data_IF_176095772108
#
_entry.id   IF_176095772108
#
_cell.length_a   1.000
_cell.length_b   1.000
_cell.length_c   1.000
_cell.angle_alpha   90.00
_cell.angle_beta   90.00
_cell.angle_gamma   90.00
#
_symmetry.space_group_name_H-M   'P 1'
#
loop_
_entity.id
_entity.type
_entity.pdbx_description
1 polymer ?
#
# COMPACT_ATOMS: atom_id res chain seq x y z
N UNK A 1 -25.03 7.36 6.91
CA UNK A 1 -24.17 6.95 6.06
C UNK A 1 -22.71 7.39 6.57
N UNK A 2 -21.99 6.83 7.74
CA UNK A 2 -20.52 6.06 8.48
C UNK A 2 -19.46 6.56 7.63
N UNK A 3 -18.54 7.03 7.78
CA UNK A 3 -17.55 7.02 6.88
C UNK A 3 -16.34 7.10 7.73
N UNK A 4 -15.44 5.36 7.70
CA UNK A 4 -14.22 5.02 8.63
C UNK A 4 -12.87 5.65 7.58
N UNK A 5 -12.01 6.81 7.58
CA UNK A 5 -10.73 6.72 7.44
C UNK A 5 -9.90 6.05 8.33
N UNK A 6 -8.82 4.96 7.61
CA UNK A 6 -7.65 4.82 8.54
C UNK A 6 -6.38 5.41 7.50
N UNK A 7 -5.76 6.14 8.11
CA UNK A 7 -4.55 6.98 8.11
C UNK A 7 -3.26 6.07 8.99
N UNK A 8 -2.09 6.62 8.37
CA UNK A 8 -0.79 6.65 9.37
C UNK A 8 -0.14 8.27 8.95
N UNK A 9 0.27 8.52 10.18
CA UNK A 9 1.09 9.49 10.48
C UNK A 9 2.14 10.10 8.86
N UNK A 10 3.53 8.84 8.65
CA UNK A 10 4.24 8.71 7.84
C UNK A 10 3.56 8.63 6.41
N UNK A 11 2.06 8.60 6.12
CA UNK A 11 1.84 8.43 5.04
C UNK A 11 1.12 9.42 3.87
N UNK A 12 1.97 9.79 2.92
CA UNK A 12 1.69 11.39 2.13
C UNK A 12 0.08 11.50 1.69
N UNK A 13 0.13 10.22 1.33
CA UNK A 13 -1.58 10.14 0.51
C UNK A 13 -2.02 10.24 1.32
N UNK A 14 -2.42 10.50 2.76
CA UNK A 14 -2.93 10.22 3.68
C UNK A 14 -3.16 11.98 4.54
N UNK A 15 -1.86 12.37 4.25
CA UNK A 15 -1.82 13.73 4.40
C UNK A 15 -2.56 14.57 3.86
N UNK A 16 -2.23 14.29 1.87
CA UNK A 16 -3.12 15.28 1.00
C UNK A 16 -4.36 14.62 1.19
N UNK A 17 -5.02 13.75 1.57
CA UNK A 17 -6.78 13.45 1.94
C UNK A 17 -7.36 14.31 3.33
N UNK A 18 -6.24 13.97 4.13
CA UNK A 18 -6.73 14.80 5.01
C UNK A 18 -6.81 16.51 4.87
N UNK A 19 -5.54 17.19 4.17
CA UNK A 19 -6.27 18.41 3.80
C UNK A 19 -7.33 18.64 2.54
N UNK A 20 -7.15 17.77 1.85
CA UNK A 20 -8.38 18.02 0.97
C UNK A 20 -9.58 17.94 1.59
N UNK A 21 -10.12 17.11 2.84
CA UNK A 21 -11.16 17.01 3.44
C UNK A 21 -11.54 18.21 4.31
N UNK A 22 -10.25 18.87 4.85
CA UNK A 22 -9.96 20.30 5.85
C UNK A 22 -10.42 20.99 5.00
N UNK A 23 -9.85 21.56 3.60
CA UNK A 23 -9.93 22.27 2.48
C UNK A 23 -11.48 22.49 2.31
N UNK A 24 -12.34 21.78 1.85
CA UNK A 24 -13.64 21.49 1.70
C UNK A 24 -14.71 21.03 3.03
N UNK A 25 -14.18 21.49 3.96
CA UNK A 25 -14.89 21.54 5.42
C UNK A 25 -15.78 19.92 5.28
N UNK A 26 -15.24 19.19 5.24
CA UNK A 26 -15.61 17.65 5.23
C UNK A 26 -15.13 16.78 6.60
N UNK A 27 -13.96 17.66 7.14
CA UNK A 27 -13.66 16.55 8.70
C UNK A 27 -14.52 16.14 9.27
N UNK A 28 -15.90 16.90 9.40
CA UNK A 28 -16.78 16.43 10.46
C UNK A 28 -17.80 15.77 10.06
N UNK A 29 -17.95 14.95 8.70
CA UNK A 29 -18.77 13.85 8.00
C UNK A 29 -17.78 12.62 7.69
N UNK A 30 -16.07 12.48 8.32
CA UNK A 30 -15.93 11.08 8.45
C UNK A 30 -15.27 11.13 10.33
N UNK A 31 -14.89 9.78 10.14
CA UNK A 31 -14.05 9.39 11.56
C UNK A 31 -12.93 9.05 11.02
N UNK A 32 -11.66 9.80 11.22
CA UNK A 32 -10.29 9.60 10.86
C UNK A 32 -9.73 8.58 11.89
N UNK A 33 -8.97 7.53 11.75
CA UNK A 33 -8.34 7.03 12.34
C UNK A 33 -7.39 6.60 12.28
N UNK A 34 -6.30 6.98 13.39
CA UNK A 34 -4.71 6.29 13.16
C UNK A 34 -4.54 5.36 12.92
N UNK A 35 -3.73 4.53 12.24
CA UNK A 35 -3.41 3.07 12.47
C UNK A 35 -2.13 2.70 13.45
N UNK A 36 -1.51 4.07 13.32
CA UNK A 36 -0.34 3.48 15.04
C UNK A 36 -0.61 3.88 16.16
N UNK A 37 -2.00 4.14 16.38
CA UNK A 37 -2.54 4.32 17.50
C UNK A 37 -3.75 3.14 18.06
N UNK A 38 -4.01 2.48 16.66
CA UNK A 38 -4.77 1.69 16.72
C UNK A 38 -4.65 0.73 15.77
N UNK A 39 -3.55 0.35 16.10
CA UNK A 39 -3.28 -0.83 14.84
C UNK A 39 -4.19 -2.46 14.67
N UNK A 40 -4.68 -2.54 15.71
CA UNK A 40 -5.64 -4.47 16.16
C UNK A 40 -6.80 -3.78 15.35
N UNK A 41 -7.59 -2.91 15.78
CA UNK A 41 -8.57 -1.94 15.00
C UNK A 41 -8.51 -2.18 13.45
N UNK A 42 -7.62 -1.56 13.46
CA UNK A 42 -7.01 -2.20 11.75
C UNK A 42 -6.94 -3.09 11.19
N UNK A 43 -6.29 -4.18 11.70
CA UNK A 43 -5.98 -5.23 11.46
C UNK A 43 -7.51 -6.15 11.46
N UNK A 44 -8.23 -5.50 12.84
CA UNK A 44 -9.98 -6.37 12.50
C UNK A 44 -10.62 -5.75 11.36
N UNK A 45 -10.36 -4.67 10.91
CA UNK A 45 -11.20 -3.90 9.36
C UNK A 45 -10.54 -4.84 8.20
N UNK A 46 -9.16 -5.22 8.47
CA UNK A 46 -8.64 -5.69 6.82
C UNK A 46 -7.84 -4.67 6.26
N UNK A 47 -7.49 -3.94 7.02
CA UNK A 47 -6.43 -2.98 6.44
C UNK A 47 -5.08 -2.86 6.09
N UNK A 48 -5.03 -3.54 4.53
CA UNK A 48 -3.81 -3.27 3.90
C UNK A 48 -2.90 -2.32 3.74
N UNK A 49 -3.42 -1.21 3.04
CA UNK A 49 -2.85 0.07 2.89
C UNK A 49 -3.81 1.19 3.51
N UNK A 50 -2.39 2.35 3.57
CA UNK A 50 -3.53 3.31 4.25
C UNK A 50 -3.01 4.18 2.97
N UNK A 51 -4.19 5.48 2.95
CA UNK A 51 -5.60 5.50 3.44
C UNK A 51 -6.53 4.27 2.78
N UNK A 52 -6.94 3.87 4.10
CA UNK A 52 -8.36 3.14 3.48
C UNK A 52 -9.52 3.61 4.19
N UNK A 53 -10.78 3.49 2.96
CA UNK A 53 -11.48 3.91 3.44
C UNK A 53 -13.05 3.45 3.04
N UNK A 54 -13.35 3.43 4.51
CA UNK A 54 -14.66 2.61 4.63
C UNK A 54 -16.21 3.36 4.58
N UNK A 55 -16.89 2.83 3.94
CA UNK A 55 -18.65 3.53 3.87
C UNK A 55 -19.50 2.29 4.60
N UNK A 56 -20.14 2.62 5.63
CA UNK A 56 -21.05 2.02 6.23
C UNK A 56 -20.68 0.20 6.79
N UNK A 57 -19.25 0.05 6.74
CA UNK A 57 -18.81 -0.61 7.02
C UNK A 57 -17.74 -1.38 5.98
N UNK A 58 -18.09 -0.70 4.89
CA UNK A 58 -17.69 -1.92 3.34
C UNK A 58 -16.30 -1.19 2.45
N UNK A 59 -14.96 -1.65 2.70
CA UNK A 59 -14.09 -1.00 1.98
C UNK A 59 -14.10 -0.75 0.71
N UNK A 60 -13.86 1.36 0.31
CA UNK A 60 -14.63 1.34 -1.03
C UNK A 60 -12.94 1.79 -1.63
N UNK A 61 -12.10 1.84 -0.53
CA UNK A 61 -10.73 2.67 -1.43
C UNK A 61 -9.43 2.38 -0.76
N UNK A 62 -8.46 1.89 -1.22
CA UNK A 62 -7.11 1.39 -0.22
C UNK A 62 -6.07 1.89 -1.09
N UNK A 63 -4.89 2.41 -0.54
CA UNK A 63 -4.24 3.07 -0.72
C UNK A 63 -4.12 4.51 -1.39
N UNK A 64 -4.74 3.93 -3.02
CA UNK A 64 -5.18 5.70 -4.17
C UNK A 64 -6.51 5.64 -3.70
N UNK A 65 -6.81 7.01 -3.23
CA UNK A 65 -8.04 7.96 -3.39
C UNK A 65 -8.42 8.40 -4.40
N UNK A 66 -9.98 8.34 -5.18
CA UNK A 66 -10.58 8.78 -6.35
C UNK A 66 -11.49 10.50 -5.45
N UNK A 67 -10.65 11.18 -5.54
CA UNK A 67 -11.70 12.61 -4.84
C UNK A 67 -12.99 12.72 -5.13
N UNK A 68 -12.98 12.79 -6.81
CA UNK A 68 -14.15 13.01 -7.35
C UNK A 68 -15.39 12.53 -6.76
N UNK A 69 -14.87 10.68 -6.83
CA UNK A 69 -15.76 10.04 -6.16
C UNK A 69 -15.70 9.88 -4.97
N UNK A 70 -14.39 10.35 -4.08
CA UNK A 70 -14.74 10.45 -2.75
C UNK A 70 -16.04 11.58 -1.88
N UNK A 71 -15.84 12.80 -2.76
CA UNK A 71 -16.73 13.55 -3.00
C UNK A 71 -18.69 13.62 -3.08
N UNK A 72 -18.45 12.79 -4.09
CA UNK A 72 -19.72 12.48 -4.29
C UNK A 72 -20.25 11.45 -3.26
N UNK A 73 -19.59 10.53 -2.88
CA UNK A 73 -19.82 9.74 -1.68
C UNK A 73 -20.24 10.73 -0.43
N UNK A 74 -19.57 11.43 -0.11
CA UNK A 74 -19.33 12.58 1.82
C UNK A 74 -20.69 13.76 0.81
N UNK A 75 -21.17 13.89 -0.40
CA UNK A 75 -22.59 14.67 -0.53
C UNK A 75 -23.47 13.70 -0.41
N UNK A 76 -23.66 12.08 -0.28
CA UNK A 76 -24.74 11.79 -0.65
C UNK A 76 -25.14 11.48 -1.81
N UNK A 77 -24.45 11.50 -2.86
CA UNK A 77 -24.69 11.66 -4.38
C UNK A 77 -24.78 9.78 -4.51
N UNK A 78 -25.59 9.79 -5.73
CA UNK A 78 -25.51 7.93 -6.07
C UNK A 78 -23.54 8.21 -6.92
N UNK A 79 -22.91 7.16 -6.46
CA UNK A 79 -21.63 7.25 -7.54
C UNK A 79 -21.88 5.89 -8.22
N UNK A 80 -21.68 6.60 -9.64
CA UNK A 80 -21.84 5.37 -11.14
C UNK A 80 -20.63 5.37 -11.80
N UNK A 81 -19.71 4.36 -11.33
CA UNK A 81 -18.79 4.29 -11.92
C UNK A 81 -19.27 3.25 -13.05
N UNK A 82 -18.13 3.93 -14.38
CA UNK A 82 -18.05 2.86 -15.55
C UNK A 82 -16.35 1.84 -15.52
N UNK A 83 -16.45 1.20 -15.04
CA UNK A 83 -15.42 0.29 -15.24
C UNK A 83 -14.94 0.22 -16.35
N UNK A 84 -13.62 0.00 -16.97
CA UNK A 84 -13.15 -0.38 -17.97
C UNK A 84 -12.27 -1.64 -17.82
N UNK A 85 -13.23 -2.68 -18.30
CA UNK A 85 -12.63 -4.12 -18.34
C UNK A 85 -11.01 -4.60 -18.56
N UNK A 86 -10.29 -3.65 -19.60
CA UNK A 86 -9.59 -3.71 -20.20
C UNK A 86 -8.39 -3.00 -19.10
N UNK A 87 -8.83 -1.83 -18.12
CA UNK A 87 -7.84 -1.51 -17.31
C UNK A 87 -7.61 -2.37 -16.09
N UNK A 88 -8.80 -3.29 -15.97
CA UNK A 88 -8.27 -3.36 -14.29
C UNK A 88 -7.56 -4.21 -13.65
N UNK A 89 -6.68 -4.88 -14.72
CA UNK A 89 -5.10 -5.27 -14.48
C UNK A 89 -4.06 -4.60 -14.02
N UNK A 90 -4.19 -3.37 -14.77
CA UNK A 90 -3.25 -2.15 -14.55
C UNK A 90 -3.41 -1.11 -13.24
N UNK A 91 -4.47 -1.09 -12.94
CA UNK A 91 -5.78 -0.82 -11.73
C UNK A 91 -5.17 -1.74 -10.79
N UNK A 92 -5.20 -2.68 -10.69
CA UNK A 92 -4.87 -3.84 -9.79
C UNK A 92 -3.31 -3.85 -9.35
N UNK A 93 -2.68 -3.59 -11.05
CA UNK A 93 -1.07 -3.90 -10.08
C UNK A 93 -1.04 -2.06 -9.86
N UNK A 94 -1.30 -1.33 -9.94
CA UNK A 94 -0.94 0.12 -9.52
C UNK A 94 -1.58 0.15 -7.97
N UNK A 95 -2.76 -0.76 -8.11
CA UNK A 95 -3.02 -0.40 -6.35
C UNK A 95 -1.95 -1.50 -5.63
N UNK A 96 -1.52 -2.55 -6.37
CA UNK A 96 -0.16 -2.96 -5.23
C UNK A 96 0.79 -2.01 -5.32
N UNK A 97 1.29 -1.97 -6.00
CA UNK A 97 2.40 -0.93 -6.04
C UNK A 97 2.85 0.11 -5.21
N UNK A 98 1.38 0.61 -5.03
CA UNK A 98 0.78 1.91 -3.76
C UNK A 98 0.46 1.05 -2.40
N UNK A 99 0.87 -0.23 -2.44
CA UNK A 99 0.45 -0.97 -0.74
C UNK A 99 1.96 -1.25 -0.90
N UNK A 100 3.00 -0.87 0.00
CA UNK A 100 4.05 -1.71 0.46
C UNK A 100 4.02 -2.84 0.93
N UNK A 101 3.13 -3.60 1.61
CA UNK A 101 2.50 -4.50 2.19
C UNK A 101 2.30 -5.83 0.90
N UNK A 102 1.50 -5.22 0.28
CA UNK A 102 1.10 -6.19 -1.16
C UNK A 102 1.89 -6.17 -1.84
N UNK A 103 3.10 -5.24 -2.18
CA UNK A 103 4.04 -5.26 -2.96
C UNK A 103 5.01 -6.24 -2.38
N UNK A 104 5.36 -5.77 -1.18
CA UNK A 104 6.84 -6.33 -0.50
C UNK A 104 6.39 -8.06 -0.58
N UNK A 105 4.69 -8.58 0.17
CA UNK A 105 4.34 -9.76 -0.67
C UNK A 105 4.84 -10.50 -1.72
N UNK A 106 3.58 -10.15 -2.93
CA UNK A 106 3.78 -10.21 -4.01
C UNK A 106 5.52 -10.38 -4.54
N UNK A 107 6.26 -9.37 -4.42
CA UNK A 107 7.62 -9.53 -4.89
C UNK A 107 8.24 -10.85 -4.41
N UNK A 108 8.03 -11.14 -3.00
CA UNK A 108 9.09 -11.86 -2.58
C UNK A 108 8.28 -13.73 -3.00
N UNK A 109 6.58 -13.32 -2.93
CA UNK A 109 6.19 -14.85 -3.08
C UNK A 109 5.64 -15.37 -4.57
N UNK A 110 5.51 -14.16 -5.23
CA UNK A 110 4.81 -14.22 -6.76
C UNK A 110 3.65 -14.87 -6.53
N UNK A 111 2.98 -14.84 -5.67
CA UNK A 111 1.50 -15.79 -5.48
C UNK A 111 0.18 -15.29 -5.47
N UNK A 112 -0.14 -14.73 -7.11
CA UNK A 112 -1.32 -14.11 -7.18
C UNK A 112 -2.65 -14.55 -6.37
N UNK A 113 -2.15 -15.99 -6.53
CA UNK A 113 -3.65 -16.23 -5.98
C UNK A 113 -4.01 -16.30 -4.79
N UNK A 114 -3.17 -16.25 -3.47
CA UNK A 114 -3.84 -15.86 -2.34
C UNK A 114 -3.96 -14.44 -2.46
N UNK A 115 -2.98 -13.23 -3.37
CA UNK A 115 -3.35 -12.17 -3.34
C UNK A 115 -4.88 -11.67 -3.50
N UNK A 116 -5.02 -12.74 -4.86
CA UNK A 116 -6.37 -12.28 -5.23
C UNK A 116 -7.76 -12.54 -4.02
N UNK A 117 -7.27 -13.57 -3.22
CA UNK A 117 -7.97 -13.73 -2.00
C UNK A 117 -8.55 -12.89 -1.49
N UNK A 118 -8.07 -11.72 -0.88
CA UNK A 118 -8.00 -10.60 -0.55
C UNK A 118 -9.10 -10.07 -1.13
N UNK A 119 -10.38 -10.48 -1.37
CA UNK A 119 -11.41 -9.63 -2.43
C UNK A 119 -11.71 -8.24 -1.88
N UNK A 120 -12.05 -8.04 -0.90
CA UNK A 120 -12.54 -6.99 -0.23
C UNK A 120 -10.94 -5.71 -0.95
N UNK A 121 -9.98 -6.32 -0.39
CA UNK A 121 -8.76 -5.56 -1.08
C UNK A 121 -8.82 -5.25 -2.61
N UNK A 122 -8.60 -6.21 -3.45
CA UNK A 122 -8.96 -6.23 -4.68
C UNK A 122 -9.78 -5.39 -5.14
N UNK A 123 -10.70 -5.41 -4.55
CA UNK A 123 -12.03 -4.50 -4.82
C UNK A 123 -11.75 -3.17 -4.57
N UNK A 124 -11.42 -2.66 -3.28
CA UNK A 124 -10.93 -1.66 -3.11
C UNK A 124 -10.01 -0.41 -4.77
N UNK A 125 -8.89 -1.60 -4.68
CA UNK A 125 -8.01 -1.07 -5.69
C UNK A 125 -8.20 -0.97 -6.70
N UNK A 126 -9.06 -1.80 -7.59
CA UNK A 126 -9.68 -1.76 -8.63
C UNK A 126 -10.60 -1.01 -9.21
N UNK A 127 -11.56 -0.32 -8.23
CA UNK A 127 -12.85 0.56 -8.16
C UNK A 127 -13.66 -0.03 -8.10
N UNK A 128 -14.40 -1.57 -8.12
CA UNK A 128 -15.40 -2.58 -8.50
C UNK A 128 -15.96 -2.37 -7.03
N UNK A 129 -15.70 -1.69 -5.98
CA UNK A 129 -16.30 -1.56 -4.37
C UNK A 129 -16.98 -0.71 -4.99
N UNK A 130 -17.38 0.15 -5.83
CA UNK A 130 -18.27 0.96 -6.65
C UNK A 130 -19.29 1.03 -7.04
N UNK A 131 -19.35 -0.16 -7.81
CA UNK A 131 -20.26 -0.57 -9.04
C UNK A 131 -21.24 -1.62 -8.09
N UNK A 132 -22.61 -2.19 -8.90
CA UNK A 132 -23.21 -3.21 -8.18
C UNK A 132 -22.62 -4.84 -8.19
N UNK A 133 -23.23 -5.21 -7.03
CA UNK A 133 -22.10 -6.39 -6.57
C UNK A 133 -22.74 -7.29 -7.69
N UNK A 134 -23.34 -7.93 -8.32
CA UNK A 134 -23.46 -8.67 -9.56
C UNK A 134 -22.24 -8.30 -10.35
N UNK A 135 -21.90 -7.20 -10.87
CA UNK A 135 -21.17 -6.35 -12.00
C UNK A 135 -19.68 -6.83 -11.26
N UNK A 136 -19.68 -6.63 -10.35
CA UNK A 136 -18.54 -6.30 -9.40
C UNK A 136 -18.22 -7.65 -9.50
N UNK A 137 -18.76 -8.47 -9.24
CA UNK A 137 -18.70 -10.01 -9.15
C UNK A 137 -18.37 -10.65 -10.61
N UNK A 138 -18.81 -10.36 -11.86
CA UNK A 138 -18.45 -10.82 -12.63
C UNK A 138 -17.15 -10.18 -13.41
N UNK A 139 -16.63 -9.16 -12.85
CA UNK A 139 -15.34 -8.44 -13.33
C UNK A 139 -14.05 -9.19 -12.48
N UNK A 140 -14.55 -9.08 -10.79
CA UNK A 140 -13.63 -9.81 -10.14
C UNK A 140 -13.22 -11.31 -10.78
N UNK A 141 -14.44 -12.03 -11.40
CA UNK A 141 -14.09 -13.60 -11.44
C UNK A 141 -13.22 -13.49 -13.16
N UNK A 142 -13.37 -12.45 -13.57
CA UNK A 142 -12.40 -12.85 -14.88
C UNK A 142 -11.17 -11.98 -14.56
N UNK A 143 -10.92 -10.71 -13.59
CA UNK A 143 -9.69 -10.81 -13.27
C UNK A 143 -8.84 -11.36 -12.96
N UNK A 144 -9.29 -12.25 -11.34
CA UNK A 144 -9.08 -13.39 -10.95
C UNK A 144 -8.23 -14.56 -11.91
N UNK A 145 -9.11 -14.77 -13.13
CA UNK A 145 -8.96 -15.71 -13.88
C UNK A 145 -7.74 -15.12 -14.88
N UNK A 146 -7.83 -14.29 -15.70
CA UNK A 146 -6.75 -13.48 -15.98
C UNK A 146 -5.46 -13.48 -14.94
N UNK A 147 -5.54 -12.65 -14.09
CA UNK A 147 -4.29 -13.07 -13.81
C UNK A 147 -3.39 -14.28 -12.71
N UNK A 148 -4.45 -15.19 -11.84
CA UNK A 148 -3.77 -16.84 -12.15
C UNK A 148 -3.23 -17.48 -13.11
N UNK A 149 -3.65 -16.72 -14.65
CA UNK A 149 -2.69 -17.74 -15.71
C UNK A 149 -1.43 -16.98 -16.27
N UNK A 150 -1.58 -15.13 -16.35
CA UNK A 150 -0.73 -14.65 -16.95
C UNK A 150 -0.21 -13.39 -16.24
N UNK A 151 -0.03 -13.76 -14.30
CA UNK A 151 0.15 -13.26 -13.15
C UNK A 151 1.42 -13.06 -13.77
N UNK A 152 2.73 -13.56 -13.80
CA UNK A 152 4.15 -13.60 -14.36
C UNK A 152 4.38 -12.70 -15.45
N UNK A 153 3.97 -12.35 -16.57
CA UNK A 153 3.83 -11.44 -17.79
C UNK A 153 3.24 -10.12 -16.56
N UNK A 154 2.52 -10.08 -16.23
CA UNK A 154 2.51 -8.88 -15.16
C UNK A 154 3.40 -8.31 -13.77
N UNK A 155 3.70 -9.45 -13.72
CA UNK A 155 4.58 -9.24 -12.51
C UNK A 155 6.17 -8.67 -13.11
N UNK A 156 6.48 -9.37 -14.33
CA UNK A 156 7.59 -8.79 -14.93
C UNK A 156 7.59 -7.34 -15.55
N UNK A 157 6.70 -7.07 -16.14
CA UNK A 157 5.88 -5.60 -16.64
C UNK A 157 6.22 -4.58 -15.42
N UNK A 158 5.53 -5.00 -14.08
CA UNK A 158 5.83 -4.11 -12.81
C UNK A 158 7.05 -4.18 -12.08
N UNK A 159 7.89 -5.19 -12.04
CA UNK A 159 9.00 -5.68 -11.85
C UNK A 159 10.27 -4.34 -11.26
N UNK A 160 10.41 -3.53 -12.08
CA UNK A 160 11.16 -2.82 -11.53
C UNK A 160 10.58 -1.44 -10.77
N UNK A 161 9.19 -0.94 -11.11
CA UNK A 161 8.36 -0.09 -9.73
C UNK A 161 8.30 -1.08 -8.82
N UNK A 162 8.22 -1.93 -8.80
CA UNK A 162 8.25 -3.08 -7.01
C UNK A 162 9.29 -2.32 -6.59
N UNK A 163 9.90 -2.44 -7.47
CA UNK A 163 11.78 -3.03 -6.69
C UNK A 163 12.34 -1.54 -6.00
N UNK A 164 11.79 -0.30 -6.79
CA UNK A 164 11.62 0.94 -6.45
C UNK A 164 10.66 1.37 -5.40
N UNK A 165 9.59 0.81 -4.83
CA UNK A 165 8.85 0.92 -4.15
C UNK A 165 9.69 0.01 -2.92
N UNK A 166 10.10 -0.94 -3.00
CA UNK A 166 10.28 -1.94 -1.25
C UNK A 166 11.80 -0.68 -1.24
N UNK A 167 12.71 -0.40 -2.64
CA UNK A 167 13.84 0.06 -2.19
C UNK A 167 13.53 1.66 -1.24
N UNK A 168 13.45 2.34 -1.81
CA UNK A 168 12.16 3.74 -1.08
C UNK A 168 11.80 3.39 0.48
N UNK A 169 10.85 2.05 0.32
CA UNK A 169 10.34 1.94 1.97
C UNK A 169 11.66 1.78 3.11
N UNK A 170 12.23 0.70 2.83
CA UNK A 170 14.00 0.15 3.36
C UNK A 170 14.85 1.68 3.82
N UNK A 171 14.60 2.43 2.97
CA UNK A 171 15.69 4.47 3.12
C UNK A 171 14.49 4.76 4.31
N UNK A 172 13.10 4.77 4.03
CA UNK A 172 11.84 5.38 4.65
C UNK A 172 12.52 5.05 6.27
N UNK A 173 12.76 3.87 6.39
CA UNK A 173 12.13 3.06 7.77
C UNK A 173 14.16 3.36 8.27
N UNK A 174 14.86 3.08 7.85
CA UNK A 174 16.36 3.67 7.78
C UNK A 174 16.08 5.47 8.30
N UNK A 175 15.20 6.22 7.62
CA UNK A 175 15.68 7.56 7.84
C UNK A 175 14.29 7.86 9.30
N UNK A 176 13.26 6.83 9.18
CA UNK A 176 12.90 6.98 10.57
C UNK A 176 13.54 6.78 12.28
N UNK A 177 14.56 5.47 11.53
CA UNK A 177 14.99 5.24 12.67
C UNK A 177 16.13 5.95 13.14
N UNK A 178 16.60 6.59 12.31
CA UNK A 178 18.15 7.66 12.48
C UNK A 178 17.95 9.06 12.43
N UNK A 179 16.80 9.57 11.92
CA UNK A 179 16.54 10.81 11.63
C UNK A 179 17.59 11.68 10.73
N UNK A 180 18.32 11.11 10.20
CA UNK A 180 19.57 11.50 9.31
C UNK A 180 19.91 10.38 7.77
N UNK A 181 20.04 10.64 7.07
CA UNK A 181 21.39 10.12 6.15
C UNK A 181 22.26 9.32 6.77
N UNK A 182 22.47 8.29 6.17
CA UNK A 182 23.53 7.60 6.63
C UNK A 182 24.27 7.55 5.22
N UNK A 183 25.80 7.49 5.82
CA UNK A 183 26.78 6.81 4.30
C UNK A 183 26.31 4.93 3.95
N UNK A 184 26.82 5.05 2.90
CA UNK A 184 25.93 3.66 1.84
C UNK A 184 26.94 2.51 2.41
N UNK A 185 28.09 2.62 2.67
CA UNK A 185 29.00 1.68 3.51
C UNK A 185 28.82 1.19 4.74
N UNK A 186 28.20 2.07 5.22
CA UNK A 186 27.72 1.83 6.73
C UNK A 186 26.47 1.18 6.87
N UNK A 187 25.99 1.19 5.91
CA UNK A 187 24.62 0.11 5.90
C UNK A 187 24.82 -0.86 5.32
N UNK A 188 25.27 -0.93 4.15
CA UNK A 188 25.82 -2.28 3.41
C UNK A 188 26.12 -2.93 4.42
N UNK A 189 27.27 -2.67 5.59
CA UNK A 189 27.85 -3.43 6.43
C UNK A 189 27.04 -4.05 7.60
N UNK A 190 25.28 -3.36 7.79
CA UNK A 190 24.74 -3.51 8.77
C UNK A 190 23.39 -4.25 8.07
N UNK A 191 23.26 -4.38 6.98
CA UNK A 191 21.69 -4.93 6.36
C UNK A 191 22.98 -5.59 5.00
N UNK A 192 23.67 -6.49 4.96
CA UNK A 192 24.33 -7.53 4.37
C UNK A 192 23.01 -8.24 3.69
N UNK A 193 22.94 -8.67 2.62
CA UNK A 193 22.12 -9.50 1.98
C UNK A 193 20.76 -10.16 2.47
N UNK A 194 21.75 -11.23 3.53
CA UNK A 194 20.81 -12.01 4.34
C UNK A 194 19.61 -11.35 5.47
N UNK A 195 20.45 -10.20 6.25
CA UNK A 195 19.44 -9.42 6.95
C UNK A 195 18.82 -8.71 6.04
N UNK A 196 18.96 -8.23 4.88
CA UNK A 196 18.21 -7.68 3.78
C UNK A 196 16.75 -8.32 2.99
N UNK A 197 17.09 -10.14 3.30
CA UNK A 197 16.45 -10.89 2.56
C UNK A 197 15.66 -11.14 4.17
N UNK A 198 15.61 -11.65 5.25
CA UNK A 198 14.94 -11.22 6.18
C UNK A 198 13.62 -10.19 6.82
N UNK A 199 14.46 -9.17 6.06
CA UNK A 199 13.87 -7.71 6.43
C UNK A 199 12.50 -7.69 5.41
N UNK A 200 12.99 -7.97 4.29
CA UNK A 200 12.06 -7.65 2.83
C UNK A 200 10.66 -8.88 3.10
N UNK A 201 11.29 -10.18 3.26
CA UNK A 201 10.16 -11.29 3.84
C UNK A 201 9.11 -10.86 5.39
N UNK A 202 9.75 -10.15 6.68
CA UNK A 202 8.76 -10.05 6.88
C UNK A 202 7.92 -9.00 6.90
N UNK A 203 8.10 -7.78 6.23
CA UNK A 203 7.59 -6.72 6.11
C UNK A 203 6.16 -6.89 4.62
N UNK A 204 6.39 -7.99 4.14
CA UNK A 204 4.92 -8.10 3.44
C UNK A 204 4.40 -8.74 3.96
N UNK A 205 3.32 -7.33 4.84
CA UNK A 205 1.75 -7.94 5.25
C UNK A 205 1.82 -8.99 6.54
N UNK A 206 3.01 -9.06 7.32
CA UNK A 206 3.02 -10.05 8.09
C UNK A 206 2.17 -9.01 9.50
N UNK A 207 1.29 -9.70 10.36
CA UNK A 207 1.27 -9.43 11.59
C UNK A 207 1.87 -10.36 12.79
N UNK A 208 3.27 -10.28 13.48
CA UNK A 208 3.56 -11.10 14.21
C UNK A 208 4.13 -12.48 13.05
N UNK A 209 3.27 -13.77 13.18
CA UNK A 209 3.22 -15.18 12.59
C UNK A 209 2.30 -15.12 11.40
N UNK A 210 1.48 -14.31 10.89
CA UNK A 210 0.01 -14.56 10.48
C UNK A 210 0.62 -13.95 9.39
N UNK A 211 0.07 -14.14 8.28
CA UNK A 211 0.84 -14.22 6.79
C UNK A 211 2.55 -13.99 6.31
N UNK A 212 3.13 -14.30 7.53
CA UNK A 212 4.32 -14.54 6.96
C UNK A 212 4.96 -15.62 6.48
N UNK A 213 5.71 -15.81 4.99
CA UNK A 213 6.32 -16.79 4.71
C UNK A 213 7.64 -16.43 4.48
N UNK A 214 8.80 -17.35 5.52
CA UNK A 214 9.43 -17.54 5.66
C UNK A 214 10.57 -18.35 4.38
N UNK A 215 11.02 -18.15 3.79
CA UNK A 215 12.70 -18.55 2.39
C UNK A 215 13.31 -18.91 3.11
N UNK A 216 14.06 -20.52 3.16
CA UNK A 216 15.31 -20.16 3.35
C UNK A 216 16.23 -19.60 2.51
N UNK A 217 17.24 -19.24 2.73
CA UNK A 217 18.63 -18.66 2.50
C UNK A 217 19.38 -19.30 1.12
N UNK A 218 18.94 -20.49 1.45
CA UNK A 218 19.46 -21.72 0.16
C UNK A 218 18.38 -21.37 -0.94
N UNK A 219 17.03 -21.04 -0.72
CA UNK A 219 16.51 -21.10 -2.05
C UNK A 219 17.11 -20.03 -3.14
N UNK A 220 17.97 -20.61 -4.10
CA UNK A 220 18.06 -19.51 -5.06
C UNK A 220 17.51 -18.63 -5.87
N UNK A 221 16.06 -19.08 -6.17
CA UNK A 221 15.29 -18.24 -7.02
C UNK A 221 14.81 -17.46 -5.86
N UNK A 222 14.25 -17.78 -4.76
CA UNK A 222 13.77 -16.44 -4.11
C UNK A 222 14.90 -15.48 -3.62
N UNK A 223 16.03 -15.85 -3.35
CA UNK A 223 17.43 -14.92 -2.93
C UNK A 223 18.23 -14.15 -4.05
N UNK A 224 17.71 -14.75 -5.32
CA UNK A 224 18.27 -14.23 -6.90
C UNK A 224 17.30 -13.00 -7.26
N UNK A 225 15.69 -12.74 -6.85
CA UNK A 225 14.88 -12.03 -6.55
C UNK A 225 14.86 -11.14 -5.77
N UNK A 226 15.47 -11.36 -4.31
CA UNK A 226 15.39 -10.26 -3.75
C UNK A 226 16.75 -10.07 -3.98
N UNK A 227 18.18 -10.40 -4.46
CA UNK A 227 19.19 -9.75 -4.47
C UNK A 227 19.10 -8.63 -5.92
N UNK A 228 18.20 -8.67 -6.78
CA UNK A 228 18.20 -7.56 -7.69
C UNK A 228 17.42 -6.15 -7.23
N UNK A 229 16.46 -6.44 -5.96
CA UNK A 229 16.04 -5.31 -5.43
C UNK A 229 17.33 -4.53 -4.24
N UNK A 230 18.20 -5.49 -3.24
CA UNK A 230 19.20 -5.12 -3.07
C UNK A 230 20.56 -4.23 -3.93
N UNK A 231 20.65 -5.19 -5.12
CA UNK A 231 21.24 -4.28 -5.77
C UNK A 231 20.52 -2.73 -6.46
N UNK A 232 19.42 -2.71 -6.96
CA UNK A 232 18.77 -1.77 -7.25
C UNK A 232 18.74 -0.56 -5.96
N UNK A 233 18.50 -1.01 -4.73
CA UNK A 233 18.97 -0.47 -3.51
C UNK A 233 20.14 0.61 -3.67
N UNK A 234 21.03 -0.38 -3.58
CA UNK A 234 22.53 0.18 -3.08
C UNK A 234 22.89 1.24 -4.60
N UNK A 235 22.56 0.61 -5.78
CA UNK A 235 22.85 1.32 -7.32
C UNK A 235 22.25 2.57 -7.40
N UNK A 236 20.95 2.87 -6.51
CA UNK A 236 20.55 4.02 -6.63
C UNK A 236 19.86 4.71 -4.92
N UNK A 237 20.89 4.56 -4.29
CA UNK A 237 21.04 4.53 -2.45
C UNK A 237 20.81 6.11 -2.15
N UNK A 238 21.83 6.94 -3.07
CA UNK A 238 21.49 8.51 -2.65
C UNK A 238 20.19 9.30 -3.02
N UNK A 239 19.99 8.94 -4.47
CA UNK A 239 18.39 9.47 -4.82
C UNK A 239 17.21 8.84 -4.34
N UNK A 240 17.25 7.76 -3.99
CA UNK A 240 16.36 7.03 -2.63
C UNK A 240 16.29 8.33 -1.23
N UNK A 241 17.36 7.99 -0.94
CA UNK A 241 17.58 9.09 0.62
C UNK A 241 17.17 10.38 -0.19
N UNK A 242 17.51 11.20 -1.53
CA UNK A 242 17.29 12.58 -1.02
C UNK A 242 15.61 12.72 -1.75
N UNK A 243 15.31 11.54 -2.05
CA UNK A 243 13.71 11.75 -2.24
C UNK A 243 13.08 11.09 -1.10
N UNK A 244 13.25 10.70 -0.32
CA UNK A 244 13.05 10.38 1.32
C UNK A 244 12.91 11.50 2.15
N UNK A 245 13.88 11.67 2.34
CA UNK A 245 14.30 12.80 3.07
C UNK A 245 13.41 14.51 2.81
N UNK A 246 12.67 14.45 1.35
CA UNK A 246 12.26 16.09 0.91
C UNK A 246 10.75 15.43 1.56
N UNK A 247 10.68 14.16 0.98
CA UNK A 247 9.15 13.47 1.07
C UNK A 247 8.63 13.52 2.67
N UNK A 248 9.80 13.02 3.70
CA UNK A 248 9.74 13.63 5.07
C UNK A 248 9.40 14.74 5.62
N UNK A 249 9.98 15.67 5.16
CA UNK A 249 10.07 16.93 5.14
C UNK A 249 8.87 17.63 4.70
N UNK A 250 8.43 17.03 3.71
CA UNK A 250 7.42 17.99 3.49
C UNK A 250 5.69 17.30 4.05
N UNK A 251 6.07 16.48 4.85
CA UNK A 251 4.92 15.37 5.75
C UNK A 251 5.02 15.91 6.99
N UNK A 252 6.88 16.54 7.37
CA UNK A 252 7.05 17.44 8.93
C UNK A 252 6.05 18.45 9.06
N UNK A 253 5.95 19.21 7.49
CA UNK A 253 5.32 20.23 7.41
C UNK A 253 3.51 20.69 7.33
N UNK A 254 2.92 19.57 6.97
CA UNK A 254 2.06 18.96 6.61
C UNK A 254 0.96 18.27 8.15
N UNK A 255 1.77 17.94 8.97
CA UNK A 255 1.43 17.01 9.50
C UNK A 255 0.09 17.88 10.95
N UNK A 256 -0.89 17.11 10.48
CA UNK A 256 -1.48 17.50 11.87
C UNK A 256 -2.17 16.40 12.20
N UNK A 257 -1.38 16.36 13.06
CA UNK A 257 -1.44 15.41 14.78
C UNK A 257 -2.45 15.26 15.63
N UNK A 258 -3.01 17.13 15.81
CA UNK A 258 -4.53 17.71 16.31
C UNK A 258 -5.88 16.88 15.55
N UNK A 259 -5.51 16.32 14.37
CA UNK A 259 -7.12 15.82 13.44
C UNK A 259 -7.19 14.13 13.68
N UNK A 260 -5.77 13.57 14.11
CA UNK A 260 -5.87 11.92 14.50
C UNK A 260 -5.98 11.67 15.30
N UNK A 261 -6.76 12.11 16.31
CA UNK A 261 -7.93 11.34 17.40
C UNK A 261 -8.85 10.99 17.28
N UNK A 262 -9.52 10.07 17.75
CA UNK A 262 -10.37 9.52 18.02
C UNK A 262 -11.82 10.87 18.50
N UNK A 263 -12.36 11.35 18.08
CA UNK A 263 -13.46 11.53 18.53
C UNK A 263 -14.65 10.82 19.03
N UNK A 264 -14.68 9.94 20.29
CA UNK A 264 -15.74 9.27 20.33
C UNK A 264 -17.29 10.13 20.61
#
# INVERSE_FOLDING_TARGET
>A
MKVEIFTHKNCIECNFLIEFLEKKGLLSKVTIIDTELYPFLAFERGVISTPSIFVDGKLIFAGVVDYDELLKILSGEKVSVKINKEELIDKLMFGIINSFAATAWLYVNKDFDALMAQKDFVFAITGLALISESEAEEMYNYLRNVIVKEGDIYFEKWKDTMKRVISSNFIRELYWLYEKKLEKEYVMSKYPIEVFAHWLMVRGGAVGRVGLRIHSLSEKEIITRISEVYIYLFNNYDSLWDKVIKEQEEIRKSNKEQVRFLNF
#
